data_IF_758693358848
#
_entry.id   IF_758693358848
#
_cell.length_a   1.000
_cell.length_b   1.000
_cell.length_c   1.000
_cell.angle_alpha   90.00
_cell.angle_beta   90.00
_cell.angle_gamma   90.00
#
_symmetry.space_group_name_H-M   'P 1'
#
loop_
_entity.id
_entity.type
_entity.pdbx_description
1 polymer ?
#
# COMPACT_ATOMS: atom_id res chain seq x y z
N UNK A 1 16.22 -3.79 0.71
CA UNK A 1 15.61 -4.06 2.00
C UNK A 1 14.74 -3.60 2.64
N UNK A 2 15.24 -2.07 2.95
CA UNK A 2 14.42 -1.02 4.08
C UNK A 2 12.96 -1.01 3.23
N UNK A 3 12.45 -0.64 1.88
CA UNK A 3 11.51 -0.76 1.36
C UNK A 3 10.55 -1.65 1.43
N UNK A 4 10.90 -3.35 1.05
CA UNK A 4 10.28 -4.28 1.21
C UNK A 4 9.88 -4.49 2.69
N UNK A 5 10.88 -4.05 3.76
CA UNK A 5 10.81 -4.51 5.04
C UNK A 5 9.68 -3.43 6.06
N UNK A 6 9.63 -2.14 4.96
CA UNK A 6 8.84 -1.32 5.64
C UNK A 6 7.43 -1.77 5.05
N UNK A 7 7.54 -1.76 3.66
CA UNK A 7 6.01 -2.04 2.95
C UNK A 7 5.23 -3.60 3.67
N UNK A 8 6.41 -4.61 3.94
CA UNK A 8 5.91 -5.52 4.78
C UNK A 8 5.00 -5.44 6.18
N UNK A 9 5.71 -4.31 6.69
CA UNK A 9 5.21 -4.25 8.08
C UNK A 9 3.88 -3.44 7.75
N UNK A 10 3.48 -2.38 7.10
CA UNK A 10 2.63 -1.55 6.85
C UNK A 10 1.55 -2.48 6.22
N UNK A 11 1.46 -3.81 5.54
CA UNK A 11 0.88 -4.58 4.86
C UNK A 11 0.05 -5.69 6.22
N UNK A 12 1.10 -6.57 6.78
CA UNK A 12 0.37 -7.00 8.08
C UNK A 12 -0.19 -5.90 9.37
N UNK A 13 0.33 -4.55 9.43
CA UNK A 13 -0.35 -4.15 10.18
C UNK A 13 -1.90 -3.70 9.55
N UNK A 14 -1.72 -3.25 8.22
CA UNK A 14 -3.57 -3.28 7.52
C UNK A 14 -4.73 -4.33 7.40
N UNK A 15 -3.50 -5.70 7.53
CA UNK A 15 -4.39 -6.56 7.61
C UNK A 15 -4.72 -7.06 8.71
N UNK A 16 -4.12 -6.51 10.17
CA UNK A 16 -4.57 -6.88 11.56
C UNK A 16 -5.55 -5.91 11.69
N UNK A 17 -5.00 -4.60 11.86
CA UNK A 17 -6.69 -3.55 11.88
C UNK A 17 -7.83 -4.15 10.77
N UNK A 18 -7.52 -4.33 9.57
CA UNK A 18 -8.83 -5.19 9.12
C UNK A 18 -9.38 -6.25 9.93
N UNK A 19 -8.65 -6.90 10.37
CA UNK A 19 -9.19 -8.57 11.36
C UNK A 19 -9.55 -7.92 12.55
N UNK A 20 -9.57 -7.08 13.21
CA UNK A 20 -10.13 -6.34 14.56
C UNK A 20 -11.56 -5.99 14.53
N UNK A 21 -11.60 -4.60 12.62
CA UNK A 21 -12.50 -4.00 12.27
C UNK A 21 -13.85 -5.28 12.23
N UNK A 22 -13.62 -6.62 11.37
CA UNK A 22 -14.06 -7.78 10.96
C UNK A 22 -14.52 -8.61 12.38
N UNK A 23 -14.02 -8.69 13.41
CA UNK A 23 -13.98 -8.97 14.74
C UNK A 23 -15.12 -8.15 15.53
N UNK A 24 -14.93 -7.12 15.65
CA UNK A 24 -15.70 -5.94 16.08
C UNK A 24 -17.27 -6.13 15.29
N UNK A 25 -17.26 -5.77 14.26
CA UNK A 25 -18.56 -6.16 13.05
C UNK A 25 -18.99 -7.20 13.65
N UNK A 26 -18.75 -8.96 13.73
CA UNK A 26 -19.10 -10.25 14.00
C UNK A 26 -19.91 -9.76 15.78
N UNK A 27 -19.12 -9.35 16.46
CA UNK A 27 -19.53 -9.06 17.84
C UNK A 27 -20.91 -8.10 18.33
N UNK A 28 -20.72 -7.19 16.68
CA UNK A 28 -21.60 -6.29 16.94
C UNK A 28 -23.49 -6.99 15.74
N UNK A 29 -23.24 -7.87 15.81
CA UNK A 29 -24.13 -8.41 14.46
C UNK A 29 -23.84 -7.40 13.29
N UNK A 30 -23.10 -6.45 12.90
CA UNK A 30 -23.13 -5.41 11.87
C UNK A 30 -22.29 -6.36 10.49
N UNK A 31 -22.39 -5.96 9.24
CA UNK A 31 -21.67 -5.98 8.26
C UNK A 31 -20.31 -5.62 7.88
N UNK A 32 -19.20 -5.89 7.68
CA UNK A 32 -18.12 -4.94 7.69
C UNK A 32 -17.66 -5.54 5.75
N UNK A 33 -17.83 -3.77 5.78
CA UNK A 33 -17.74 -3.56 4.25
C UNK A 33 -16.43 -2.73 3.97
N UNK A 34 -15.75 -3.13 3.10
CA UNK A 34 -14.20 -3.04 3.07
C UNK A 34 -14.51 -1.61 2.49
N UNK A 35 -13.36 -0.25 2.26
CA UNK A 35 -13.21 0.73 1.83
C UNK A 35 -12.59 0.78 0.12
N UNK A 36 -13.24 1.30 -0.70
CA UNK A 36 -13.20 1.13 -1.79
C UNK A 36 -12.37 2.56 -2.50
N UNK A 37 -11.12 2.30 -2.79
CA UNK A 37 -10.62 3.06 -3.32
C UNK A 37 -10.76 4.48 -4.64
N UNK A 38 -10.46 5.46 -4.77
CA UNK A 38 -10.82 6.24 -6.26
C UNK A 38 -10.04 5.65 -7.50
N UNK A 39 -9.00 4.20 -7.14
CA UNK A 39 -8.58 3.15 -8.36
C UNK A 39 -9.11 2.05 -8.18
N UNK A 40 -10.83 1.60 -7.62
CA UNK A 40 -11.22 0.75 -7.34
C UNK A 40 -10.62 -0.48 -6.69
N UNK A 41 -9.52 -0.23 -6.14
CA UNK A 41 -8.76 -1.71 -5.41
C UNK A 41 -9.48 -0.81 -3.65
N UNK A 42 -9.31 -2.26 -2.97
CA UNK A 42 -9.41 -2.27 -1.76
C UNK A 42 -8.40 -1.96 -1.08
N UNK A 43 -7.87 -1.41 0.23
CA UNK A 43 -6.72 -1.55 0.92
C UNK A 43 -5.85 -2.91 1.05
N UNK A 44 -6.62 -3.85 1.07
CA UNK A 44 -5.78 -5.00 0.59
C UNK A 44 -5.26 -5.10 -0.81
N UNK A 45 -6.09 -5.22 -1.67
CA UNK A 45 -5.61 -5.23 -3.03
C UNK A 45 -4.66 -4.17 -3.43
N UNK A 46 -4.71 -2.56 -3.00
CA UNK A 46 -3.69 -1.66 -2.92
C UNK A 46 -2.60 -1.82 -2.43
N UNK A 47 -2.57 -2.64 -1.24
CA UNK A 47 -1.14 -2.86 -0.64
C UNK A 47 -0.55 -4.08 -1.65
N UNK A 48 -1.39 -5.10 -1.63
CA UNK A 48 -0.84 -6.33 -2.59
C UNK A 48 -0.22 -6.15 -3.87
N UNK A 49 -0.72 -5.10 -4.77
CA UNK A 49 -0.57 -4.74 -5.83
C UNK A 49 0.65 -3.36 -6.19
N UNK A 50 0.85 -3.07 -4.97
CA UNK A 50 1.95 -2.04 -5.36
C UNK A 50 3.46 -2.87 -4.63
N UNK A 51 3.32 -3.78 -4.24
CA UNK A 51 4.45 -4.46 -3.57
C UNK A 51 5.55 -4.29 -4.79
N UNK A 52 5.32 -4.19 -5.83
CA UNK A 52 6.88 -4.54 -6.66
C UNK A 52 6.70 -2.91 -7.54
N UNK A 53 6.68 -1.47 -6.77
CA UNK A 53 6.42 -0.76 -7.24
C UNK A 53 8.21 -0.30 -7.46
N UNK A 54 9.00 -0.61 -6.51
CA UNK A 54 10.13 -0.29 -6.14
C UNK A 54 11.48 -0.93 -7.00
N UNK A 55 10.69 -1.69 -7.48
CA UNK A 55 11.46 -2.17 -8.90
C UNK A 55 11.99 -1.50 -9.86
N UNK A 56 10.94 -0.44 -10.53
CA UNK A 56 11.07 0.21 -11.35
C UNK A 56 11.18 1.96 -11.36
N UNK A 57 11.36 2.60 -11.92
CA UNK A 57 11.66 3.98 -12.31
C UNK A 57 10.14 3.99 -12.15
N UNK A 58 9.73 5.65 -11.73
CA UNK A 58 8.42 6.31 -11.81
C UNK A 58 7.75 6.60 -13.12
N UNK A 59 8.89 6.47 -14.33
CA UNK A 59 8.59 6.97 -15.54
C UNK A 59 8.46 5.89 -16.81
N UNK A 60 8.60 4.39 -16.06
CA UNK A 60 8.42 3.13 -16.81
C UNK A 60 6.98 2.95 -15.82
N UNK A 61 6.36 2.92 -15.04
CA UNK A 61 5.02 2.92 -14.77
C UNK A 61 3.97 2.90 -15.53
N UNK A 62 2.74 2.50 -15.23
CA UNK A 62 1.63 2.18 -16.34
C UNK A 62 0.83 3.61 -15.83
N UNK A 63 -0.64 3.99 -16.26
CA UNK A 63 -0.87 5.11 -15.67
C UNK A 63 -1.70 4.53 -14.10
N UNK A 64 -2.08 3.11 -14.20
CA UNK A 64 -2.96 2.51 -13.23
C UNK A 64 -1.83 2.20 -11.95
N UNK A 65 -0.83 2.08 -12.16
CA UNK A 65 0.53 1.83 -11.29
C UNK A 65 1.07 2.92 -10.67
N UNK A 66 0.91 4.14 -12.11
CA UNK A 66 0.95 5.63 -10.75
C UNK A 66 -0.07 5.49 -10.00
N UNK A 67 -1.31 5.90 -10.21
CA UNK A 67 -2.73 5.75 -9.39
C UNK A 67 -2.35 5.02 -8.07
N UNK A 68 -2.01 3.80 -8.43
CA UNK A 68 -1.37 2.90 -6.74
C UNK A 68 -0.37 3.95 -6.11
N UNK A 69 0.45 3.72 -7.02
CA UNK A 69 1.71 4.61 -6.20
C UNK A 69 1.08 6.14 -5.23
N UNK A 70 0.44 6.81 -5.69
CA UNK A 70 -0.05 7.72 -5.25
C UNK A 70 -1.26 7.84 -3.77
N UNK A 71 -1.78 6.74 -4.23
CA UNK A 71 -3.33 6.50 -3.05
C UNK A 71 -2.14 5.78 -2.23
N UNK A 72 -1.01 5.13 -2.06
CA UNK A 72 0.23 4.24 -1.30
C UNK A 72 0.78 5.21 -0.70
N UNK A 73 1.43 6.45 -1.30
CA UNK A 73 2.27 7.45 -0.82
C UNK A 73 1.49 8.32 -0.09
N UNK A 74 0.06 8.67 -0.34
CA UNK A 74 -0.84 9.29 0.59
C UNK A 74 -1.20 8.83 1.84
N UNK A 75 -1.50 7.53 1.52
CA UNK A 75 -1.47 6.94 3.19
C UNK A 75 -0.26 6.55 3.97
N UNK A 76 1.03 6.02 3.24
CA UNK A 76 2.29 5.96 3.77
C UNK A 76 3.25 6.41 3.10
N UNK A 77 3.40 8.16 3.73
CA UNK A 77 4.66 8.78 3.24
C UNK A 77 5.81 8.14 3.93
N UNK A 78 6.23 7.65 4.64
CA UNK A 78 7.30 6.89 4.34
C UNK A 78 7.74 5.82 4.02
N UNK A 79 7.30 4.89 3.19
CA UNK A 79 7.16 4.34 2.26
C UNK A 79 7.67 5.63 0.45
N UNK A 80 7.25 6.38 0.42
CA UNK A 80 7.63 7.15 -0.56
C UNK A 80 9.29 7.95 -0.63
N UNK A 81 9.48 8.22 0.87
CA UNK A 81 10.95 8.15 1.31
C UNK A 81 11.70 7.62 0.87
N UNK A 82 11.57 6.26 1.16
CA UNK A 82 12.05 5.00 0.92
C UNK A 82 12.21 4.79 0.15
N UNK A 83 11.20 4.73 -1.30
CA UNK A 83 11.48 4.88 -2.36
C UNK A 83 12.05 6.13 -3.45
N UNK A 84 12.19 7.19 -2.69
CA UNK A 84 12.78 8.70 -3.20
C UNK A 84 14.14 8.13 -3.16
N UNK A 85 14.54 8.16 -1.71
CA UNK A 85 15.77 7.77 -1.29
C UNK A 85 16.60 6.39 -2.38
N UNK A 86 16.07 4.85 -2.57
CA UNK A 86 16.53 4.75 -3.24
C UNK A 86 16.40 4.70 -4.83
N UNK A 87 15.88 5.49 -5.08
CA UNK A 87 16.56 6.07 -6.75
C UNK A 87 17.50 6.98 -6.93
N UNK A 88 17.50 7.97 -5.87
CA UNK A 88 19.06 8.61 -6.04
C UNK A 88 20.10 8.06 -5.51
N UNK A 89 19.83 6.93 -5.24
CA UNK A 89 21.46 5.60 -5.01
C UNK A 89 21.18 4.85 -6.15
N UNK A 90 20.41 4.55 -7.51
CA UNK A 90 20.60 4.29 -8.72
C UNK A 90 21.14 4.96 -9.50
N UNK A 91 21.63 6.42 -9.28
CA UNK A 91 21.60 7.00 -10.34
C UNK A 91 23.26 7.78 -10.18
N UNK A 92 24.02 6.84 -9.15
CA UNK A 92 25.65 7.21 -9.43
C UNK A 92 26.31 5.93 -9.42
#
# INVERSE_FOLDING_TARGET
MAYDDLYSARHWQALDEENEIISLAKKSKTTFVAEVLSNGDTLKQLLARSRYLLFKHYSKWTHLQKQRAELLFERYSELEKVYSYQLIGRDI
#
